data_IF_075965905292
#
_entry.id   IF_075965905292
#
_cell.length_a   1.000
_cell.length_b   1.000
_cell.length_c   1.000
_cell.angle_alpha   90.00
_cell.angle_beta   90.00
_cell.angle_gamma   90.00
#
_symmetry.space_group_name_H-M   'P 1'
#
loop_
_entity.id
_entity.type
_entity.pdbx_description
1 polymer ?
#
# COMPACT_ATOMS: atom_id res chain seq x y z
N UNK A 1 6.07 -6.42 11.31
CA UNK A 1 4.52 -6.45 10.83
C UNK A 1 3.48 -7.50 10.93
N UNK A 2 2.38 -6.91 11.22
CA UNK A 2 1.08 -7.42 11.17
C UNK A 2 -0.08 -6.68 10.68
N UNK A 3 -1.01 -7.25 8.98
CA UNK A 3 -1.92 -6.63 8.67
C UNK A 3 -3.39 -8.04 9.10
N UNK A 4 -4.38 -7.25 9.12
CA UNK A 4 -5.70 -7.66 9.01
C UNK A 4 -5.65 -8.73 7.62
N UNK A 5 -6.43 -9.60 7.31
CA UNK A 5 -6.72 -10.49 6.21
C UNK A 5 -8.33 -9.99 5.48
N UNK A 6 -8.96 -9.29 6.30
CA UNK A 6 -10.41 -8.86 5.87
C UNK A 6 -10.54 -7.48 4.67
N UNK A 7 -10.91 -8.15 3.83
CA UNK A 7 -11.56 -7.40 2.68
C UNK A 7 -12.92 -6.70 2.51
N UNK A 8 -13.37 -5.59 2.78
CA UNK A 8 -14.92 -4.72 2.73
C UNK A 8 -14.93 -4.27 1.36
N UNK A 9 -15.73 -4.95 0.49
CA UNK A 9 -16.16 -3.91 -0.82
C UNK A 9 -17.48 -3.51 -0.11
N UNK A 10 -17.32 -2.21 -0.55
CA UNK A 10 -18.99 -1.08 -0.25
C UNK A 10 -19.71 -1.41 -1.86
N UNK A 11 -20.40 -1.62 -1.79
CA UNK A 11 -21.63 -1.65 -3.01
C UNK A 11 -23.03 -0.58 -2.69
N UNK A 12 -22.82 0.18 -3.34
CA UNK A 12 -24.05 1.43 -3.61
C UNK A 12 -25.09 1.08 -4.21
N UNK A 13 -26.34 -0.10 -3.25
CA UNK A 13 -27.50 -0.31 -4.27
C UNK A 13 -28.44 0.91 -4.24
N UNK A 14 -28.79 1.44 -5.22
CA UNK A 14 -30.04 2.54 -5.59
C UNK A 14 -31.31 1.88 -5.67
N UNK A 15 -32.49 1.74 -4.05
CA UNK A 15 -33.54 1.37 -4.59
C UNK A 15 -34.25 2.67 -4.60
N UNK A 16 -35.47 2.10 -5.39
CA UNK A 16 -36.71 2.95 -6.17
C UNK A 16 -37.17 4.21 -5.27
N UNK A 17 -36.79 4.22 -3.83
CA UNK A 17 -37.37 4.52 -2.64
C UNK A 17 -36.09 6.14 -2.41
N UNK A 18 -35.17 6.18 -3.38
CA UNK A 18 -33.93 6.83 -2.49
C UNK A 18 -33.24 6.87 -1.37
N UNK A 19 -33.22 5.58 -0.84
CA UNK A 19 -32.23 4.65 -0.01
C UNK A 19 -31.08 4.58 -1.01
N UNK A 20 -29.83 5.11 -0.62
CA UNK A 20 -28.79 4.34 -0.33
C UNK A 20 -28.68 3.59 0.33
N UNK A 21 -28.59 2.10 0.10
CA UNK A 21 -28.24 1.16 1.25
C UNK A 21 -26.65 1.02 0.90
N UNK A 22 -25.62 1.39 1.56
CA UNK A 22 -24.09 0.97 1.96
C UNK A 22 -24.10 -0.31 2.15
N UNK A 23 -23.96 -1.38 0.98
CA UNK A 23 -23.75 -3.17 1.73
C UNK A 23 -22.23 -3.28 1.73
N UNK A 24 -21.79 -3.63 3.13
CA UNK A 24 -20.58 -4.09 3.03
C UNK A 24 -20.65 -5.30 2.87
N UNK A 25 -19.91 -6.25 1.91
CA UNK A 25 -19.88 -7.33 2.24
C UNK A 25 -18.40 -7.67 2.02
N UNK A 26 -18.62 -8.39 3.18
CA UNK A 26 -16.75 -8.94 3.79
C UNK A 26 -16.61 -10.12 2.58
N UNK A 27 -15.79 -9.78 1.41
CA UNK A 27 -15.64 -10.71 0.10
C UNK A 27 -14.38 -11.97 -0.03
N UNK A 28 -13.71 -11.65 1.00
CA UNK A 28 -12.41 -12.63 1.48
C UNK A 28 -11.77 -12.33 2.86
N UNK A 29 -11.33 -13.22 2.97
CA UNK A 29 -10.56 -13.73 4.59
C UNK A 29 -9.20 -13.87 4.13
N UNK A 30 -8.58 -13.59 3.12
CA UNK A 30 -7.40 -14.16 2.37
C UNK A 30 -6.92 -13.04 1.45
N UNK A 31 -6.76 -11.39 1.93
CA UNK A 31 -6.25 -9.96 1.70
C UNK A 31 -4.99 -10.05 2.00
N UNK A 32 -3.66 -9.81 0.87
CA UNK A 32 -2.98 -9.66 1.26
C UNK A 32 -2.14 -8.50 1.20
N UNK A 33 -2.10 -8.08 2.60
CA UNK A 33 -1.72 -6.66 2.70
C UNK A 33 -0.50 -6.50 3.63
N UNK A 34 0.29 -7.88 3.41
CA UNK A 34 1.59 -7.67 3.75
C UNK A 34 2.77 -8.43 2.55
N UNK A 35 4.16 -7.65 1.99
CA UNK A 35 5.10 -7.79 0.92
C UNK A 35 6.55 -7.74 1.91
N UNK A 36 7.15 -8.58 1.56
CA UNK A 36 8.51 -8.82 1.98
C UNK A 36 9.53 -7.97 0.30
N UNK A 37 9.94 -7.10 0.37
CA UNK A 37 11.06 -6.53 -0.51
C UNK A 37 12.63 -6.97 -0.08
N UNK A 38 13.59 -7.50 -1.40
CA UNK A 38 14.43 -7.14 -1.22
C UNK A 38 15.25 -6.29 -0.11
N UNK A 39 16.51 -6.60 0.46
CA UNK A 39 16.89 -6.10 2.17
C UNK A 39 16.27 -6.03 3.47
N UNK A 40 15.40 -7.37 3.31
CA UNK A 40 14.27 -7.51 4.08
C UNK A 40 13.72 -6.32 4.99
N UNK A 41 12.66 -5.38 3.42
CA UNK A 41 11.99 -4.57 3.81
C UNK A 41 10.97 -4.84 3.62
N UNK A 42 9.93 -4.69 5.04
CA UNK A 42 8.35 -4.85 4.77
C UNK A 42 7.85 -3.77 4.30
N UNK A 43 6.73 -4.32 3.29
CA UNK A 43 5.54 -3.39 2.72
C UNK A 43 4.42 -3.61 3.77
N UNK A 44 3.45 -2.93 3.97
CA UNK A 44 1.91 -2.97 4.18
C UNK A 44 1.29 -1.84 3.47
N UNK A 45 -0.10 -2.70 3.08
CA UNK A 45 -0.78 -2.02 2.41
C UNK A 45 -2.14 -1.58 3.22
N UNK A 46 -2.54 -0.46 3.19
CA UNK A 46 -4.00 0.08 3.41
C UNK A 46 -4.89 1.56 2.94
N UNK A 47 -6.25 1.63 3.04
CA UNK A 47 -6.67 2.20 1.99
C UNK A 47 -7.54 1.35 0.69
N UNK A 48 -7.87 2.10 0.13
CA UNK A 48 -8.73 1.12 -1.20
C UNK A 48 -7.31 0.22 -1.76
N UNK A 49 -8.62 -1.31 -1.76
CA UNK A 49 -7.84 -2.28 -1.97
C UNK A 49 -7.58 -2.76 -3.42
N UNK A 50 -7.72 -2.06 -4.55
CA UNK A 50 -7.54 -1.89 -5.60
C UNK A 50 -7.16 -0.59 -6.56
N UNK A 51 -6.46 -0.87 -7.70
CA UNK A 51 -6.76 0.56 -8.70
C UNK A 51 -7.75 -0.22 -10.03
N UNK A 52 -8.40 1.29 -9.80
CA UNK A 52 -9.30 0.49 -11.37
C UNK A 52 -9.93 -0.95 -11.53
N UNK A 53 -10.64 -1.42 -10.06
CA UNK A 53 -11.07 -2.56 -10.23
C UNK A 53 -9.83 -3.93 -10.13
N UNK A 54 -8.11 -3.65 -10.14
CA UNK A 54 -6.87 -4.07 -10.67
C UNK A 54 -6.57 -4.79 -8.45
N UNK A 55 -6.68 -5.64 -8.18
CA UNK A 55 -6.22 -5.68 -6.76
C UNK A 55 -5.01 -5.21 -6.67
N UNK A 56 -4.75 -4.42 -5.12
CA UNK A 56 -3.55 -3.63 -5.19
C UNK A 56 -2.13 -4.64 -5.17
N UNK A 57 -2.29 -5.95 -4.15
CA UNK A 57 -1.70 -6.26 -4.21
C UNK A 57 -0.58 -6.92 -5.73
N UNK A 58 -1.14 -6.78 -6.84
CA UNK A 58 -0.52 -7.36 -8.03
C UNK A 58 0.33 -5.91 -8.35
N UNK A 59 -0.14 -4.84 -8.22
CA UNK A 59 0.56 -3.68 -8.47
C UNK A 59 2.50 -3.71 -6.93
N UNK A 60 1.55 -4.02 -6.15
CA UNK A 60 3.00 -3.75 -5.09
C UNK A 60 4.23 -4.96 -5.28
N UNK A 61 3.35 -5.97 -5.91
CA UNK A 61 4.44 -7.31 -6.28
C UNK A 61 4.75 -6.82 -7.53
N UNK A 62 4.19 -6.16 -8.70
CA UNK A 62 5.03 -5.36 -9.82
C UNK A 62 6.15 -4.51 -9.33
N UNK A 63 5.97 -3.71 -8.84
CA UNK A 63 6.81 -2.43 -7.85
C UNK A 63 7.57 -3.40 -7.53
N UNK A 64 7.88 -4.41 -6.55
CA UNK A 64 8.73 -5.11 -5.54
C UNK A 64 9.77 -5.72 -6.96
N UNK A 65 9.23 -6.08 -7.72
CA UNK A 65 9.94 -6.97 -9.07
C UNK A 65 10.71 -5.91 -9.99
N UNK A 66 10.37 -4.57 -10.35
CA UNK A 66 10.57 -4.09 -11.17
C UNK A 66 11.68 -3.29 -10.90
N UNK A 67 11.40 -2.37 -9.43
CA UNK A 67 12.03 -0.93 -8.83
C UNK A 67 12.88 -1.09 -7.76
N UNK A 68 12.13 -2.21 -6.84
CA UNK A 68 13.14 -2.16 -5.52
C UNK A 68 14.75 -3.08 -6.15
N UNK A 69 14.33 -4.57 -6.56
CA UNK A 69 15.62 -5.86 -7.17
C UNK A 69 17.08 -5.65 -6.32
N UNK A 70 17.38 -5.11 -5.96
CA UNK A 70 18.71 -5.05 -4.96
C UNK A 70 18.69 -5.34 -3.30
N UNK A 71 19.20 -5.95 -2.85
CA UNK A 71 19.60 -6.79 -1.55
C UNK A 71 19.97 -5.93 -0.76
N UNK A 72 20.76 -4.75 -1.38
CA UNK A 72 20.84 -3.87 -0.31
C UNK A 72 20.05 -2.19 -0.24
N UNK A 73 18.76 -2.79 -0.53
CA UNK A 73 17.47 -1.45 -0.94
C UNK A 73 17.43 -1.50 0.70
N UNK A 74 17.73 -0.11 1.35
CA UNK A 74 17.13 0.42 2.67
C UNK A 74 15.62 1.17 2.47
N UNK A 75 15.13 0.51 4.10
CA UNK A 75 14.21 1.21 4.20
C UNK A 75 13.52 2.36 3.72
N UNK A 76 14.53 3.04 3.56
CA UNK A 76 14.35 4.61 3.37
C UNK A 76 13.85 5.12 1.73
N UNK A 77 14.76 3.89 0.74
CA UNK A 77 15.30 3.78 -0.94
C UNK A 77 13.53 3.67 -0.99
N UNK A 78 13.00 2.01 -0.07
CA UNK A 78 11.81 1.35 -0.80
C UNK A 78 10.36 2.16 -0.71
N UNK A 79 10.54 3.15 0.84
CA UNK A 79 9.26 4.37 1.03
C UNK A 79 9.27 5.49 -0.41
N UNK A 80 10.63 5.84 -0.58
CA UNK A 80 10.65 6.86 -1.42
C UNK A 80 10.53 6.49 -3.02
N UNK A 81 10.81 4.82 -3.40
CA UNK A 81 10.46 4.87 -4.61
C UNK A 81 9.03 4.09 -4.65
N UNK A 82 8.51 3.99 -3.84
CA UNK A 82 7.10 3.34 -3.69
C UNK A 82 6.34 4.64 -3.46
N UNK A 83 6.66 5.66 -2.78
CA UNK A 83 5.88 7.24 -3.48
C UNK A 83 5.57 7.37 -4.83
N UNK A 84 6.98 7.31 -5.48
CA UNK A 84 7.44 7.86 -6.57
C UNK A 84 6.84 7.09 -7.60
N UNK A 85 6.63 5.96 -7.44
CA UNK A 85 5.66 5.04 -8.73
C UNK A 85 4.31 5.19 -8.46
N UNK A 86 3.45 4.75 -7.47
CA UNK A 86 2.34 5.18 -7.24
C UNK A 86 1.58 6.83 -7.63
N UNK A 87 2.72 7.45 -7.43
CA UNK A 87 2.54 9.30 -7.38
C UNK A 87 1.97 9.12 -8.90
N UNK A 88 2.66 8.14 -9.87
CA UNK A 88 2.59 8.81 -11.15
C UNK A 88 1.02 8.28 -11.44
N UNK A 89 0.53 7.52 -10.89
CA UNK A 89 -0.80 7.01 -11.53
C UNK A 89 -2.17 8.36 -11.64
N UNK A 90 -3.13 8.12 -12.69
CA UNK A 90 -3.79 8.61 -12.60
C UNK A 90 -5.31 8.45 -13.08
N UNK A 91 -6.17 8.47 -12.12
CA UNK A 91 -6.33 9.16 -10.43
C UNK A 91 -5.15 8.74 -9.71
N UNK A 92 -4.99 9.26 -8.57
CA UNK A 92 -4.21 9.09 -8.00
C UNK A 92 -4.79 8.20 -7.17
N UNK A 93 -3.75 7.17 -6.83
CA UNK A 93 -4.30 5.94 -6.11
C UNK A 93 -4.73 6.18 -4.79
N UNK A 94 -6.13 5.58 -4.27
CA UNK A 94 -6.34 5.52 -2.48
C UNK A 94 -5.76 4.99 -1.86
N UNK A 95 -4.52 4.69 -1.65
CA UNK A 95 -4.32 3.39 -1.03
C UNK A 95 -2.93 4.20 0.12
N UNK A 96 -2.21 3.87 0.68
CA UNK A 96 -1.40 4.16 1.63
C UNK A 96 -0.34 3.09 1.91
N UNK A 97 0.51 3.30 2.27
CA UNK A 97 1.72 2.26 2.78
C UNK A 97 2.09 2.21 4.36
N UNK A 98 2.75 1.30 4.72
CA UNK A 98 3.54 1.50 6.06
C UNK A 98 4.77 0.56 5.19
N UNK A 99 6.23 1.22 5.39
CA UNK A 99 7.31 0.90 5.12
C UNK A 99 8.60 0.41 6.27
N UNK A 100 8.64 -0.48 6.68
CA UNK A 100 9.55 -1.00 7.56
C UNK A 100 10.63 -1.93 7.33
N UNK A 101 11.60 -1.56 8.61
CA UNK A 101 12.98 -2.94 8.67
C UNK A 101 13.82 -2.26 9.39
N UNK A 102 14.93 -3.19 9.14
CA UNK A 102 16.23 -2.76 9.95
C UNK A 102 17.17 -1.85 9.15
N UNK A 103 18.39 -1.15 9.54
CA UNK A 103 19.09 -0.29 8.37
C UNK A 103 20.25 -0.72 9.36
N UNK A 104 21.42 -1.25 8.97
CA UNK A 104 22.54 -0.67 9.62
C UNK A 104 23.38 0.26 9.26
N UNK A 105 23.64 1.84 10.31
CA UNK A 105 23.98 2.67 10.38
C UNK A 105 25.13 2.63 11.38
N UNK A 106 26.13 2.32 10.68
CA UNK A 106 27.27 2.25 11.49
C UNK A 106 28.04 1.05 11.47
N UNK A 107 27.99 0.57 13.25
CA UNK A 107 27.78 -0.92 13.91
C UNK A 107 26.89 -0.80 14.38
N UNK A 108 25.52 -0.17 14.31
CA UNK A 108 24.44 -0.09 15.37
C UNK A 108 22.86 -0.71 13.95
N UNK A 109 22.16 -1.63 14.37
CA UNK A 109 21.06 -1.55 13.53
C UNK A 109 19.99 -0.69 14.07
N UNK A 110 19.50 -0.07 13.41
CA UNK A 110 18.01 0.72 13.77
C UNK A 110 17.00 0.27 12.95
N UNK A 111 16.24 0.21 13.76
CA UNK A 111 14.74 0.06 13.25
C UNK A 111 13.93 1.33 12.45
N UNK A 112 13.65 1.38 11.07
CA UNK A 112 12.94 2.76 10.85
C UNK A 112 11.35 2.42 10.07
N UNK A 113 10.41 3.06 10.13
CA UNK A 113 9.19 2.83 9.96
C UNK A 113 8.90 4.08 9.40
N UNK A 114 8.61 4.23 7.83
CA UNK A 114 7.93 4.94 7.12
C UNK A 114 6.67 4.72 7.27
N UNK A 115 5.40 6.12 6.93
CA UNK A 115 4.24 6.02 6.88
C UNK A 115 4.60 6.41 5.18
N UNK A 116 3.71 6.28 3.92
CA UNK A 116 4.05 6.86 2.63
C UNK A 116 2.27 6.91 2.58
N UNK A 117 2.37 8.30 2.93
CA UNK A 117 1.13 9.09 1.88
C UNK A 117 1.24 10.11 0.74
N UNK A 118 0.50 8.92 -0.31
CA UNK A 118 0.14 9.67 -1.90
C UNK A 118 -0.53 10.97 -1.76
N UNK A 119 -1.58 11.28 -0.99
CA UNK A 119 -2.42 12.26 -0.88
C UNK A 119 -1.24 13.58 -0.42
N UNK A 120 -0.57 13.18 0.20
CA UNK A 120 0.42 14.17 1.62
C UNK A 120 1.29 15.12 0.30
N UNK A 121 1.09 14.84 -1.17
CA UNK A 121 2.08 15.10 -2.31
C UNK A 121 1.35 15.85 -2.56
N UNK A 122 -0.55 16.36 -2.22
CA UNK A 122 -1.20 17.42 -2.63
C UNK A 122 -0.52 18.89 -0.91
N UNK A 123 0.84 19.63 -1.59
CA UNK A 123 1.05 20.98 -0.94
C UNK A 123 -0.19 22.20 -1.48
N UNK A 124 -1.09 22.66 -0.61
CA UNK A 124 -1.54 23.73 -1.03
C UNK A 124 -1.51 24.51 -2.32
N UNK A 125 -2.17 24.53 -3.20
CA UNK A 125 -2.37 25.84 -4.09
C UNK A 125 -3.13 26.83 -2.88
#
# INVERSE_FOLDING_TARGET
MAADSRLTLNTEARQPDKTVVNLAVGQSDSNYKLFLAPGNVGISTYGAADIAGVPIAGYVESFIVKEVKDQSATVEQVARKLLQHFSTFTPLPKTQYHVAGYQKVGDQVEQQVWHVNLEAKKSPD
#
